data_IF_644702956555
#
_entry.id   IF_644702956555
#
_cell.length_a   1.000
_cell.length_b   1.000
_cell.length_c   1.000
_cell.angle_alpha   90.00
_cell.angle_beta   90.00
_cell.angle_gamma   90.00
#
_symmetry.space_group_name_H-M   'P 1'
#
loop_
_entity.id
_entity.type
_entity.pdbx_description
1 polymer ?
#
# COMPACT_ATOMS: atom_id res chain seq x y z
N UNK A 1 0.53 33.56 40.86
CA UNK A 1 0.45 32.37 40.71
C UNK A 1 0.52 31.96 39.76
N UNK A 2 1.69 31.65 38.39
CA UNK A 2 2.04 31.21 37.45
C UNK A 2 1.31 29.82 37.35
N UNK A 3 0.30 29.58 36.57
CA UNK A 3 -0.24 28.29 35.82
C UNK A 3 1.08 27.43 35.45
N UNK A 4 1.90 26.64 36.71
CA UNK A 4 2.70 25.87 36.15
C UNK A 4 1.93 24.52 35.35
N UNK A 5 1.92 24.83 34.34
CA UNK A 5 1.72 23.74 32.70
C UNK A 5 3.11 22.29 33.57
N UNK A 6 2.39 21.81 33.33
CA UNK A 6 2.91 20.17 33.66
C UNK A 6 4.44 20.14 32.42
N UNK A 7 5.17 19.92 32.68
CA UNK A 7 6.12 20.53 31.45
C UNK A 7 6.30 18.46 30.21
N UNK A 8 6.52 18.96 29.17
CA UNK A 8 6.16 17.49 28.40
C UNK A 8 7.34 17.35 27.80
N UNK A 9 7.70 16.05 28.19
CA UNK A 9 8.50 15.36 27.04
C UNK A 9 8.13 14.80 25.22
N UNK A 10 8.35 15.08 24.51
CA UNK A 10 7.74 14.23 23.21
C UNK A 10 9.13 14.03 22.42
N UNK A 11 8.85 12.63 22.41
CA UNK A 11 10.14 11.55 22.10
C UNK A 11 9.44 10.96 20.80
N UNK A 12 10.14 11.60 19.82
CA UNK A 12 10.37 10.85 18.19
C UNK A 12 10.86 9.63 18.43
N UNK A 13 10.53 8.31 18.14
CA UNK A 13 11.58 7.32 17.94
C UNK A 13 11.06 6.10 16.59
N UNK A 14 12.30 5.93 16.55
CA UNK A 14 12.47 4.90 14.86
C UNK A 14 13.04 4.71 14.18
N UNK A 15 13.57 4.03 13.45
CA UNK A 15 14.90 3.79 12.30
C UNK A 15 15.13 4.65 11.24
N UNK A 16 16.71 4.83 11.17
CA UNK A 16 16.73 5.87 9.79
C UNK A 16 16.02 5.07 9.07
N UNK A 17 15.63 6.62 7.96
CA UNK A 17 14.61 6.71 7.13
C UNK A 17 13.05 6.22 7.18
N UNK A 18 12.96 6.60 8.19
CA UNK A 18 11.43 6.23 8.69
C UNK A 18 10.38 7.44 8.42
N UNK A 19 11.19 8.42 8.31
CA UNK A 19 10.22 9.75 8.38
C UNK A 19 10.35 10.67 9.56
N UNK A 20 10.85 10.49 10.77
CA UNK A 20 10.51 10.77 12.06
C UNK A 20 10.59 12.66 12.09
N UNK A 21 12.18 13.50 11.24
CA UNK A 21 11.68 14.71 11.34
C UNK A 21 10.55 15.13 10.31
N UNK A 22 10.26 14.33 8.94
CA UNK A 22 9.20 14.94 8.52
C UNK A 22 7.77 14.86 9.27
N UNK A 23 7.47 13.86 10.28
CA UNK A 23 6.42 14.52 11.01
C UNK A 23 6.87 15.38 12.17
N UNK A 24 8.22 15.57 13.02
CA UNK A 24 7.93 17.28 13.22
C UNK A 24 7.44 18.02 12.70
N UNK A 25 8.30 18.07 11.62
CA UNK A 25 7.91 19.52 10.85
C UNK A 25 6.56 19.65 10.74
N UNK A 26 5.77 18.68 9.72
CA UNK A 26 4.44 18.64 8.78
C UNK A 26 3.37 18.53 10.59
N UNK A 27 3.80 18.23 11.70
CA UNK A 27 2.59 17.89 12.61
C UNK A 27 3.18 18.23 13.99
N UNK A 28 4.46 18.12 14.84
CA UNK A 28 4.78 18.60 16.15
C UNK A 28 5.53 20.02 16.08
N UNK A 29 6.03 20.64 15.53
CA UNK A 29 6.41 21.99 15.19
C UNK A 29 5.28 23.07 15.74
N UNK A 30 4.20 22.71 15.00
CA UNK A 30 3.03 23.64 14.72
C UNK A 30 2.24 23.49 15.96
N UNK A 31 2.13 22.29 16.38
CA UNK A 31 1.60 21.39 17.33
C UNK A 31 1.96 22.22 19.07
N UNK A 32 3.33 22.21 18.96
CA UNK A 32 4.24 22.17 20.00
C UNK A 32 5.15 23.09 20.07
N UNK A 33 5.09 24.21 19.55
CA UNK A 33 6.00 25.60 19.39
C UNK A 33 6.85 26.20 19.76
N UNK A 34 6.61 25.89 21.48
CA UNK A 34 7.51 26.14 22.66
C UNK A 34 8.16 25.33 23.05
N UNK A 35 7.92 24.25 22.30
CA UNK A 35 9.22 23.18 22.90
C UNK A 35 9.91 22.89 21.74
N UNK A 36 11.34 22.88 22.48
CA UNK A 36 12.50 22.97 21.48
C UNK A 36 13.11 21.39 20.99
N UNK A 37 13.10 21.42 19.79
CA UNK A 37 13.58 20.74 18.73
C UNK A 37 15.02 20.11 19.01
N UNK A 38 15.43 19.00 20.17
CA UNK A 38 16.71 18.57 20.47
C UNK A 38 17.12 17.50 19.35
N UNK A 39 17.90 17.97 18.36
CA UNK A 39 18.47 16.68 17.44
C UNK A 39 19.93 16.49 17.29
N UNK A 40 20.13 15.48 17.89
CA UNK A 40 21.94 15.80 17.31
C UNK A 40 22.46 15.91 16.13
N UNK A 41 21.59 15.71 14.96
CA UNK A 41 22.72 15.66 13.58
C UNK A 41 22.34 17.49 13.01
N UNK A 42 21.23 17.83 13.87
CA UNK A 42 21.20 19.57 13.88
C UNK A 42 22.32 19.98 14.71
N UNK A 43 22.26 19.50 15.83
CA UNK A 43 23.23 20.34 16.75
C UNK A 43 24.51 19.79 16.24
N UNK A 44 25.02 18.56 15.48
CA UNK A 44 26.46 18.41 14.83
C UNK A 44 26.28 19.76 13.76
N UNK A 45 25.86 19.79 12.78
CA UNK A 45 25.72 21.07 12.02
C UNK A 45 25.61 22.66 12.10
N UNK A 46 25.24 22.51 13.39
CA UNK A 46 25.22 23.99 13.76
C UNK A 46 26.46 23.86 14.23
N UNK A 47 27.43 22.95 15.11
CA UNK A 47 28.36 23.10 15.69
C UNK A 47 29.82 22.89 14.65
N UNK A 48 29.76 22.25 13.93
CA UNK A 48 30.54 22.31 12.31
C UNK A 48 30.69 22.78 11.26
N UNK A 49 29.37 23.76 11.24
CA UNK A 49 28.83 24.05 10.04
C UNK A 49 28.57 23.31 8.76
N UNK A 50 29.06 22.17 8.85
CA UNK A 50 28.38 20.73 8.02
C UNK A 50 27.84 19.62 8.83
N UNK A 51 27.19 18.74 7.71
CA UNK A 51 26.33 17.50 8.38
C UNK A 51 27.83 16.73 8.79
N UNK A 52 27.88 16.39 10.10
CA UNK A 52 28.86 15.24 10.69
C UNK A 52 29.01 14.26 9.69
N UNK A 53 30.53 13.88 9.49
CA UNK A 53 31.40 13.42 8.18
C UNK A 53 32.12 12.50 9.23
N UNK A 54 32.21 12.42 10.29
CA UNK A 54 33.38 11.32 10.97
C UNK A 54 32.05 10.82 12.34
N UNK A 55 32.93 9.66 13.08
CA UNK A 55 31.94 9.22 14.13
C UNK A 55 32.38 9.85 15.24
N UNK A 56 33.54 10.82 15.53
CA UNK A 56 33.46 11.79 16.54
C UNK A 56 32.95 13.08 16.09
N UNK A 57 32.87 13.45 15.11
CA UNK A 57 31.55 14.49 15.00
C UNK A 57 30.00 14.08 15.37
N UNK A 58 29.72 12.56 14.88
CA UNK A 58 28.21 11.70 14.74
C UNK A 58 28.13 12.28 16.90
N UNK A 59 29.53 11.00 17.69
CA UNK A 59 29.23 11.19 19.12
C UNK A 59 29.19 12.46 19.46
N UNK A 60 30.33 13.63 18.87
CA UNK A 60 29.82 15.20 19.59
C UNK A 60 28.64 15.92 19.53
N UNK A 61 27.76 15.23 18.62
CA UNK A 61 26.25 15.47 18.00
C UNK A 61 25.43 15.41 18.92
N UNK A 62 25.35 13.93 19.28
CA UNK A 62 25.08 13.41 20.47
C UNK A 62 25.35 13.81 21.81
N UNK A 63 26.39 13.86 22.16
CA UNK A 63 26.83 14.81 23.38
C UNK A 63 26.12 16.34 23.48
N UNK A 64 25.93 16.93 22.43
CA UNK A 64 25.19 18.12 22.54
C UNK A 64 24.27 17.87 22.92
N UNK A 65 23.55 16.77 21.95
CA UNK A 65 22.00 16.74 22.28
C UNK A 65 21.85 16.53 24.08
N UNK A 66 22.57 15.32 24.64
CA UNK A 66 22.16 14.93 25.97
C UNK A 66 22.45 16.16 26.71
N UNK A 67 23.36 16.84 27.16
CA UNK A 67 23.60 18.19 27.54
C UNK A 67 22.14 19.09 27.49
N UNK A 68 21.79 19.37 25.83
CA UNK A 68 20.79 20.33 25.80
C UNK A 68 19.26 19.92 26.66
N UNK A 69 18.78 18.52 26.26
CA UNK A 69 18.11 18.01 27.02
C UNK A 69 18.07 17.80 28.37
N UNK A 70 19.57 17.58 29.11
CA UNK A 70 19.59 17.72 30.34
C UNK A 70 19.17 19.65 30.58
N UNK A 71 19.80 20.28 30.28
CA UNK A 71 19.75 21.85 30.35
C UNK A 71 18.41 22.14 30.82
N UNK A 72 17.25 21.80 29.46
CA UNK A 72 15.73 22.35 29.52
C UNK A 72 15.19 21.27 30.50
N UNK A 73 15.46 19.95 30.64
CA UNK A 73 15.11 19.20 31.70
C UNK A 73 15.09 20.34 33.08
N UNK A 74 15.77 20.75 33.38
CA UNK A 74 16.89 21.45 34.66
C UNK A 74 15.85 22.60 34.48
N UNK A 75 15.77 23.08 33.45
CA UNK A 75 14.79 24.16 33.84
C UNK A 75 13.25 23.79 33.17
N UNK A 76 12.73 22.96 33.66
CA UNK A 76 11.39 22.44 33.38
C UNK A 76 10.27 22.90 32.32
N UNK A 77 11.59 22.75 30.98
CA UNK A 77 10.80 22.96 29.75
C UNK A 77 10.20 22.28 28.81
N UNK A 78 9.58 22.17 28.01
CA UNK A 78 8.79 21.17 27.18
C UNK A 78 9.67 20.73 26.34
N UNK A 79 10.20 20.06 25.35
CA UNK A 79 11.21 19.66 24.42
C UNK A 79 10.24 18.51 23.55
N UNK A 80 11.10 18.69 22.48
CA UNK A 80 10.86 17.37 21.18
C UNK A 80 12.13 16.94 20.94
N UNK A 81 12.51 15.46 20.99
CA UNK A 81 13.72 15.07 20.44
C UNK A 81 13.58 13.74 19.75
N UNK A 82 14.08 13.97 19.01
CA UNK A 82 14.18 12.74 17.89
C UNK A 82 15.77 11.54 18.07
N UNK A 83 15.30 10.62 18.29
CA UNK A 83 16.52 9.71 18.04
C UNK A 83 16.05 8.13 17.21
N UNK A 84 17.05 7.46 16.99
CA UNK A 84 16.90 6.63 16.37
C UNK A 84 16.52 5.35 17.15
N UNK A 85 16.97 5.31 18.63
CA UNK A 85 16.15 4.97 19.93
C UNK A 85 16.94 3.19 19.89
N UNK A 86 18.31 3.41 19.45
CA UNK A 86 19.24 2.09 19.96
C UNK A 86 19.52 1.89 20.42
N UNK A 87 19.77 2.37 21.95
CA UNK A 87 20.53 2.23 22.92
C UNK A 87 19.46 2.15 24.08
N UNK A 88 19.94 1.71 25.36
CA UNK A 88 18.97 1.31 26.34
C UNK A 88 18.72 2.77 27.27
N UNK A 89 20.12 3.80 27.28
CA UNK A 89 19.68 5.33 27.40
C UNK A 89 18.69 5.91 26.95
N UNK A 90 17.97 5.72 26.24
CA UNK A 90 16.82 6.38 25.39
C UNK A 90 15.52 6.21 26.10
N UNK A 91 15.32 4.88 27.06
CA UNK A 91 14.62 4.44 27.70
C UNK A 91 14.35 4.99 29.30
N UNK A 92 16.13 4.98 29.85
CA UNK A 92 16.51 6.06 30.94
C UNK A 92 15.89 7.60 30.95
N UNK A 93 16.29 8.10 29.54
CA UNK A 93 15.30 9.46 29.74
C UNK A 93 14.16 9.38 29.49
N UNK A 94 13.49 8.26 29.13
CA UNK A 94 11.96 8.50 29.50
C UNK A 94 11.91 8.60 31.07
N UNK A 95 12.22 7.46 31.81
CA UNK A 95 12.36 6.80 33.12
C UNK A 95 12.96 8.50 34.15
N UNK A 96 13.42 9.05 33.42
CA UNK A 96 14.24 10.14 34.24
C UNK A 96 13.17 11.72 34.28
N UNK A 97 12.83 11.73 33.20
CA UNK A 97 11.62 12.11 32.59
C UNK A 97 10.49 12.24 33.38
N UNK A 98 9.67 11.19 33.55
CA UNK A 98 8.55 11.13 34.63
C UNK A 98 8.94 11.17 35.96
N UNK A 99 10.47 10.63 36.74
CA UNK A 99 10.82 11.08 37.72
C UNK A 99 10.78 12.40 37.89
N UNK A 100 11.27 13.59 36.95
CA UNK A 100 11.12 14.74 37.24
C UNK A 100 10.27 15.29 36.82
N UNK A 101 8.72 14.69 36.77
CA UNK A 101 7.47 14.87 37.07
C UNK A 101 6.71 15.20 35.32
N UNK A 102 7.68 15.13 34.16
CA UNK A 102 7.41 15.51 32.83
C UNK A 102 6.34 14.44 32.70
N UNK A 103 5.11 15.41 31.59
CA UNK A 103 4.30 14.09 31.21
C UNK A 103 5.00 13.69 29.78
N UNK A 104 4.76 12.63 29.11
CA UNK A 104 5.79 11.89 28.18
C UNK A 104 5.01 11.41 27.00
N UNK A 105 5.58 12.01 26.09
CA UNK A 105 4.41 11.43 24.45
C UNK A 105 5.56 10.81 23.83
N UNK A 106 5.25 9.70 23.67
CA UNK A 106 6.04 8.96 22.29
C UNK A 106 5.38 8.54 20.84
N UNK A 107 6.13 9.44 20.04
CA UNK A 107 5.97 9.15 18.59
C UNK A 107 6.92 8.20 18.19
N UNK A 108 6.20 6.61 18.25
CA UNK A 108 6.91 5.60 17.30
C UNK A 108 6.65 5.34 16.03
N UNK A 109 7.53 6.38 15.22
CA UNK A 109 7.67 5.97 13.75
C UNK A 109 8.23 4.98 12.73
N UNK A 110 7.72 4.02 12.06
CA UNK A 110 8.50 2.82 11.60
C UNK A 110 7.79 2.45 10.09
N UNK A 111 8.44 1.88 9.71
CA UNK A 111 8.67 1.41 8.01
C UNK A 111 8.22 -0.66 8.06
N UNK A 112 7.86 -1.06 7.28
CA UNK A 112 7.36 -2.41 6.75
C UNK A 112 8.96 -3.12 6.92
N UNK A 113 9.95 -2.76 6.16
CA UNK A 113 10.86 -3.29 6.57
C UNK A 113 12.27 -2.27 6.87
N UNK A 114 13.57 -3.22 6.97
CA UNK A 114 14.73 -2.75 7.30
C UNK A 114 15.21 -2.50 5.27
N UNK A 115 14.69 -3.34 4.50
CA UNK A 115 15.19 -2.55 3.05
C UNK A 115 14.24 -1.30 2.62
N UNK A 116 13.08 -0.97 3.19
CA UNK A 116 12.74 0.06 2.80
C UNK A 116 13.47 1.39 3.38
N UNK A 117 13.75 1.35 4.83
CA UNK A 117 14.68 2.21 5.60
C UNK A 117 15.90 2.30 4.50
N UNK A 118 16.49 1.19 4.11
CA UNK A 118 18.06 1.35 3.40
C UNK A 118 17.59 2.76 2.11
N UNK A 119 16.59 1.89 1.31
CA UNK A 119 15.77 2.69 -0.08
C UNK A 119 15.97 4.22 0.15
N UNK A 120 15.56 4.03 1.51
CA UNK A 120 14.80 6.05 1.72
C UNK A 120 16.34 6.37 1.86
N UNK A 121 17.24 5.77 2.83
CA UNK A 121 18.72 6.91 3.15
C UNK A 121 19.43 7.23 2.02
N UNK A 122 19.45 5.86 1.25
CA UNK A 122 19.97 5.99 -0.11
C UNK A 122 19.65 7.34 -1.08
N UNK A 123 18.38 7.12 -1.24
CA UNK A 123 17.45 8.52 -2.02
C UNK A 123 18.04 10.01 -1.16
N UNK A 124 17.63 10.04 0.08
CA UNK A 124 18.32 11.12 0.76
C UNK A 124 19.74 11.48 0.57
N UNK A 125 21.00 10.60 0.83
CA UNK A 125 21.75 10.70 0.40
C UNK A 125 22.42 11.22 -1.30
N UNK A 126 21.11 10.70 -2.37
CA UNK A 126 21.64 11.52 -3.22
C UNK A 126 21.25 12.92 -3.50
N UNK A 127 20.01 13.55 -2.38
CA UNK A 127 19.89 14.72 -2.41
C UNK A 127 20.35 15.79 -1.28
N UNK A 128 21.87 14.87 -0.94
CA UNK A 128 22.66 15.56 -0.35
C UNK A 128 22.12 15.68 1.38
N UNK A 129 21.94 14.17 1.76
CA UNK A 129 21.73 14.27 3.03
C UNK A 129 22.52 13.45 3.74
N UNK A 130 22.95 12.91 4.83
CA UNK A 130 24.04 12.14 5.65
C UNK A 130 23.81 10.90 4.97
N UNK A 131 25.09 10.13 4.70
CA UNK A 131 25.14 8.96 4.70
C UNK A 131 25.23 8.15 6.10
N UNK A 132 24.35 7.17 5.68
CA UNK A 132 24.18 5.84 7.05
C UNK A 132 25.04 4.30 6.36
N UNK A 133 25.87 3.52 6.90
CA UNK A 133 26.17 2.15 6.36
C UNK A 133 24.49 1.88 6.68
N UNK A 134 24.83 0.93 5.77
CA UNK A 134 23.71 -0.23 5.66
C UNK A 134 23.58 -1.48 6.50
N UNK A 135 24.78 -1.84 7.01
CA UNK A 135 25.16 -2.48 8.21
C UNK A 135 23.83 -2.03 9.64
N UNK A 136 24.63 -0.81 9.33
CA UNK A 136 24.03 0.11 10.56
C UNK A 136 22.87 0.31 11.01
N UNK A 137 22.36 0.69 9.24
CA UNK A 137 20.99 0.91 9.66
C UNK A 137 19.81 -0.37 9.84
N UNK A 138 20.47 -1.87 9.43
CA UNK A 138 20.05 -2.71 9.49
C UNK A 138 19.57 -2.98 11.02
N UNK A 139 21.06 -2.83 11.58
CA UNK A 139 20.89 -3.14 12.83
C UNK A 139 20.39 -2.43 13.83
N UNK A 140 20.70 -1.18 13.38
CA UNK A 140 19.62 0.00 14.59
C UNK A 140 17.97 -0.47 14.19
N UNK A 141 17.87 -0.62 13.08
CA UNK A 141 16.15 -1.27 12.84
C UNK A 141 15.98 -2.43 13.58
N UNK A 142 16.53 -3.39 13.74
CA UNK A 142 16.19 -4.43 14.68
C UNK A 142 16.38 -4.26 16.43
N UNK A 143 17.52 -3.21 16.18
CA UNK A 143 17.86 -3.33 17.55
C UNK A 143 16.91 -2.41 18.36
N UNK A 144 16.54 -1.43 17.73
CA UNK A 144 15.60 -0.15 18.32
C UNK A 144 14.03 -0.79 18.66
N UNK A 145 13.67 -1.59 18.09
CA UNK A 145 12.19 -2.29 18.53
C UNK A 145 11.80 -2.76 19.45
N UNK A 146 12.62 -3.27 20.01
CA UNK A 146 11.93 -3.70 21.69
C UNK A 146 12.35 -2.09 22.73
N UNK A 147 13.22 -1.71 22.38
CA UNK A 147 13.71 0.09 23.30
C UNK A 147 12.49 0.38 22.77
N UNK A 148 11.75 0.92 21.77
CA UNK A 148 10.92 1.87 21.76
C UNK A 148 9.58 1.14 22.16
N UNK A 149 9.42 -0.10 22.28
CA UNK A 149 8.08 -0.52 23.01
C UNK A 149 8.09 -0.40 24.51
N UNK A 150 9.52 -0.73 24.49
CA UNK A 150 9.43 -0.36 26.45
C UNK A 150 9.20 1.01 26.47
N UNK A 151 9.60 1.65 26.35
CA UNK A 151 9.68 3.22 26.29
C UNK A 151 8.20 3.82 25.75
N UNK A 152 7.19 3.14 24.90
CA UNK A 152 5.88 3.24 24.78
C UNK A 152 5.35 2.93 26.11
N UNK A 153 5.97 1.98 26.33
CA UNK A 153 4.53 1.57 27.70
C UNK A 153 4.60 1.65 28.99
N UNK A 154 6.29 3.03 29.21
CA UNK A 154 6.24 3.93 30.25
C UNK A 154 5.82 5.22 29.94
N UNK A 155 5.84 5.51 28.94
CA UNK A 155 4.80 6.85 28.27
C UNK A 155 3.39 7.13 28.56
N UNK A 156 3.34 8.50 28.48
CA UNK A 156 2.00 8.35 29.36
C UNK A 156 0.92 8.53 28.19
N UNK A 157 1.67 8.52 26.89
CA UNK A 157 0.66 8.60 25.79
C UNK A 157 1.71 7.95 24.74
N UNK A 158 1.38 6.99 23.80
CA UNK A 158 2.46 6.73 22.42
C UNK A 158 1.98 6.86 21.55
N UNK A 159 1.88 7.12 20.20
CA UNK A 159 1.41 6.65 18.66
C UNK A 159 2.08 6.04 18.29
N UNK A 160 1.67 5.00 17.83
CA UNK A 160 2.34 4.44 16.40
C UNK A 160 2.05 4.83 15.14
N UNK A 161 2.61 5.21 14.52
CA UNK A 161 2.87 5.48 13.27
C UNK A 161 3.65 4.83 12.24
N UNK A 162 2.59 4.11 11.28
CA UNK A 162 3.26 3.59 10.43
C UNK A 162 3.58 4.33 8.87
N UNK A 163 4.69 4.54 8.54
CA UNK A 163 5.33 5.55 7.42
C UNK A 163 5.51 4.57 5.92
N UNK A 164 4.95 3.43 5.61
CA UNK A 164 5.56 2.47 4.55
C UNK A 164 5.20 2.95 2.95
N UNK A 165 4.16 3.56 2.97
CA UNK A 165 3.40 3.84 1.97
C UNK A 165 4.25 5.44 1.02
N UNK A 166 5.15 5.04 0.14
CA UNK A 166 5.74 6.30 -0.41
C UNK A 166 4.36 7.69 -0.64
N UNK A 167 4.59 8.69 -1.00
CA UNK A 167 3.87 9.66 -0.71
C UNK A 167 2.91 9.83 -0.06
N UNK A 168 2.40 9.30 1.01
CA UNK A 168 1.63 9.14 1.85
C UNK A 168 1.80 10.22 3.21
N UNK A 169 1.16 10.48 3.99
CA UNK A 169 1.40 11.34 5.09
C UNK A 169 1.70 9.97 6.46
N UNK A 170 2.17 10.22 7.57
CA UNK A 170 2.26 9.34 8.40
C UNK A 170 0.56 8.59 8.85
N UNK A 171 0.85 7.61 8.65
CA UNK A 171 -1.19 6.85 9.38
C UNK A 171 -0.70 6.22 10.80
N UNK A 172 -1.52 7.01 11.54
CA UNK A 172 -1.89 5.99 12.65
C UNK A 172 -2.18 5.14 13.07
N UNK A 173 -1.51 3.83 13.59
CA UNK A 173 -1.73 3.23 13.56
C UNK A 173 -2.71 2.13 15.11
N UNK A 174 -1.70 2.88 15.61
CA UNK A 174 -2.24 2.74 17.16
C UNK A 174 -2.06 3.58 18.28
N UNK A 175 -2.62 3.75 19.45
CA UNK A 175 -2.35 4.60 20.27
C UNK A 175 -2.37 3.75 21.58
N UNK A 176 -1.67 4.30 22.39
CA UNK A 176 -1.48 3.93 23.74
C UNK A 176 -1.43 4.74 25.02
N UNK A 177 -1.77 4.57 26.06
CA UNK A 177 -2.52 5.12 27.34
C UNK A 177 -1.41 4.36 27.85
N UNK A 178 -0.57 4.97 28.69
CA UNK A 178 -0.05 3.73 30.29
C UNK A 178 0.29 3.20 29.52
N UNK A 179 0.98 2.51 28.50
CA UNK A 179 1.04 1.18 28.25
C UNK A 179 -0.25 0.76 27.75
N UNK A 180 -1.33 0.65 27.80
CA UNK A 180 -2.57 -0.28 27.48
C UNK A 180 -3.14 1.01 26.17
N UNK A 181 -3.50 -0.11 25.25
CA UNK A 181 -3.74 0.27 23.74
C UNK A 181 -5.40 0.28 24.15
N UNK A 182 -5.48 2.14 23.64
CA UNK A 182 -6.66 3.06 23.70
C UNK A 182 -7.57 2.99 22.36
N UNK A 183 -6.70 2.28 21.49
CA UNK A 183 -6.65 2.79 19.87
C UNK A 183 -6.05 1.98 18.96
N UNK A 184 -6.72 0.85 18.17
CA UNK A 184 -5.90 0.50 17.16
C UNK A 184 -6.85 1.01 15.59
N UNK A 185 -6.17 1.55 14.36
CA UNK A 185 -6.77 1.23 13.04
C UNK A 185 -7.10 -0.31 12.99
N UNK A 186 -7.99 -0.32 11.21
CA UNK A 186 -8.51 -1.01 10.97
C UNK A 186 -7.26 -1.71 10.46
N UNK A 187 -6.39 -1.34 9.88
CA UNK A 187 -5.76 -2.15 9.08
C UNK A 187 -3.91 -1.82 9.71
N UNK A 188 -3.87 -2.52 10.78
CA UNK A 188 -2.71 -2.45 11.87
C UNK A 188 -1.68 -3.13 10.72
N UNK A 189 -0.52 -2.69 10.79
CA UNK A 189 0.70 -2.69 9.65
C UNK A 189 1.13 -4.05 10.39
N UNK A 190 1.79 -5.26 9.52
CA UNK A 190 2.53 -6.67 10.06
C UNK A 190 3.50 -6.50 11.12
N UNK A 191 4.12 -5.57 10.75
CA UNK A 191 5.12 -5.15 12.04
C UNK A 191 4.86 -4.53 13.85
N UNK A 192 3.95 -3.59 13.19
CA UNK A 192 3.14 -3.67 14.28
C UNK A 192 2.58 -4.34 15.26
N UNK A 193 1.46 -4.83 14.46
CA UNK A 193 1.06 -5.95 15.29
C UNK A 193 2.15 -7.58 15.77
N UNK A 194 3.24 -7.37 15.43
CA UNK A 194 4.12 -8.36 16.07
C UNK A 194 4.88 -7.86 17.33
N UNK A 195 4.94 -6.59 16.77
CA UNK A 195 5.84 -5.70 18.29
C UNK A 195 4.93 -5.62 18.97
N UNK A 196 3.81 -4.72 19.12
CA UNK A 196 2.70 -4.61 20.56
C UNK A 196 1.74 -5.93 20.56
N UNK A 197 2.00 -7.31 19.97
CA UNK A 197 1.25 -8.10 20.04
C UNK A 197 0.15 -8.02 21.31
N UNK A 198 1.08 -8.24 22.73
CA UNK A 198 0.55 -8.21 24.04
C UNK A 198 -0.65 -7.18 24.13
N UNK A 199 0.16 -5.52 23.57
CA UNK A 199 -0.67 -4.51 24.05
C UNK A 199 -1.94 -4.96 23.48
N UNK A 200 -2.32 -5.25 21.83
CA UNK A 200 -3.10 -5.24 20.64
C UNK A 200 -4.62 -6.20 21.16
N UNK A 201 -3.67 -7.44 22.35
CA UNK A 201 -4.53 -8.56 22.59
C UNK A 201 -6.05 -8.42 22.94
N UNK A 202 -6.71 -6.78 23.06
CA UNK A 202 -7.95 -6.62 23.25
C UNK A 202 -8.77 -6.32 22.14
N UNK A 203 -7.97 -6.29 21.28
CA UNK A 203 -8.65 -5.47 19.43
C UNK A 203 -8.92 -6.84 18.86
N UNK A 204 -10.29 -7.42 18.34
CA UNK A 204 -10.10 -8.42 17.49
C UNK A 204 -9.33 -8.45 16.21
N UNK A 205 -9.10 -9.29 16.09
CA UNK A 205 -8.38 -9.51 15.06
C UNK A 205 -8.58 -8.89 13.55
N UNK A 206 -10.10 -8.75 13.38
CA UNK A 206 -10.94 -8.15 12.67
C UNK A 206 -10.42 -7.15 12.52
N UNK A 207 -9.94 -5.59 14.01
CA UNK A 207 -9.65 -4.94 13.65
C UNK A 207 -8.08 -4.65 13.32
N UNK A 208 -7.75 -5.91 13.80
CA UNK A 208 -6.04 -5.47 14.03
C UNK A 208 -5.69 -5.66 12.32
N UNK A 209 -6.88 -6.50 10.93
CA UNK A 209 -5.97 -7.26 9.83
C UNK A 209 -7.63 -7.42 9.11
N UNK A 210 -8.70 -6.20 9.31
CA UNK A 210 -9.56 -5.85 8.64
C UNK A 210 -9.53 -7.17 7.09
N UNK A 211 -8.69 -7.42 6.22
CA UNK A 211 -8.48 -8.25 5.21
C UNK A 211 -8.14 -9.86 5.80
N UNK A 212 -8.23 -9.87 6.52
CA UNK A 212 -7.76 -11.48 6.96
C UNK A 212 -8.99 -11.95 7.21
N UNK A 213 -9.93 -11.48 8.60
CA UNK A 213 -11.13 -11.65 8.82
C UNK A 213 -12.15 -11.96 8.24
N UNK A 214 -12.09 -10.90 7.31
CA UNK A 214 -12.89 -10.77 5.99
C UNK A 214 -12.79 -11.66 5.23
N UNK A 215 -12.09 -12.84 5.19
CA UNK A 215 -11.22 -13.41 4.32
C UNK A 215 -11.55 -14.73 4.73
N UNK A 216 -10.91 -14.87 6.54
CA UNK A 216 -12.10 -16.27 7.00
C UNK A 216 -12.78 -16.24 7.20
N UNK A 217 -14.03 -15.18 7.00
CA UNK A 217 -15.51 -14.96 7.11
C UNK A 217 -16.21 -15.79 5.40
N UNK A 218 -15.06 -15.35 4.55
CA UNK A 218 -15.60 -15.67 3.38
C UNK A 218 -14.97 -17.42 2.96
N UNK A 219 -13.98 -17.70 3.65
CA UNK A 219 -13.72 -19.47 3.88
C UNK A 219 -14.63 -20.03 4.68
N UNK A 220 -15.40 -19.45 6.08
CA UNK A 220 -16.40 -19.87 6.18
C UNK A 220 -17.77 -19.92 5.88
N UNK A 221 -18.07 -18.89 4.64
CA UNK A 221 -18.79 -19.14 3.81
C UNK A 221 -18.71 -20.19 2.71
N UNK A 222 -17.83 -20.30 2.36
CA UNK A 222 -17.61 -21.81 1.32
C UNK A 222 -17.32 -22.90 1.25
N UNK A 223 -16.86 -23.15 3.46
CA UNK A 223 -17.55 -24.31 4.23
C UNK A 223 -18.49 -24.59 4.38
N UNK A 224 -19.68 -23.77 4.44
CA UNK A 224 -21.16 -23.73 4.86
C UNK A 224 -21.67 -24.45 3.19
N UNK A 225 -20.96 -23.73 2.05
CA UNK A 225 -21.68 -23.77 1.02
C UNK A 225 -21.53 -25.11 0.25
N UNK A 226 -20.22 -25.09 0.69
CA UNK A 226 -19.50 -26.36 -0.90
C UNK A 226 -18.65 -27.31 0.33
N UNK A 227 -18.80 -27.68 2.17
CA UNK A 227 -18.60 -28.81 2.61
C UNK A 227 -16.64 -28.02 3.03
N UNK A 228 -16.64 -28.89 4.07
CA UNK A 228 -15.89 -28.78 5.17
C UNK A 228 -14.23 -28.42 4.46
N UNK A 229 -14.06 -29.71 3.01
CA UNK A 229 -13.05 -29.90 2.45
C UNK A 229 -12.30 -28.37 1.40
N UNK A 230 -13.78 -27.73 1.45
CA UNK A 230 -13.32 -26.73 0.57
C UNK A 230 -12.41 -25.76 0.59
N UNK A 231 -11.92 -25.28 -0.26
CA UNK A 231 -10.50 -24.15 -0.55
C UNK A 231 -10.86 -22.74 -1.52
N UNK A 232 -10.77 -22.09 -0.28
CA UNK A 232 -11.21 -20.23 -0.88
C UNK A 232 -9.83 -20.06 -0.63
N UNK A 233 -9.81 -19.16 -2.16
CA UNK A 233 -8.23 -18.73 -2.60
C UNK A 233 -8.61 -17.25 -2.96
N UNK A 234 -7.81 -16.35 -3.14
CA UNK A 234 -7.70 -15.51 -3.49
C UNK A 234 -7.46 -15.16 -4.94
N UNK A 235 -8.05 -14.35 -5.94
CA UNK A 235 -8.07 -14.49 -7.28
C UNK A 235 -6.73 -13.74 -8.01
N UNK A 236 -5.98 -14.48 -8.77
CA UNK A 236 -4.88 -13.95 -9.55
C UNK A 236 -4.64 -12.96 -10.32
N UNK A 237 -3.51 -12.60 -10.72
CA UNK A 237 -3.41 -11.59 -11.74
C UNK A 237 -3.80 -12.08 -13.36
N UNK A 238 -4.22 -11.99 -14.01
CA UNK A 238 -4.28 -12.59 -15.56
C UNK A 238 -4.94 -13.97 -15.01
N UNK A 239 -5.89 -13.84 -14.63
CA UNK A 239 -6.99 -15.22 -14.39
C UNK A 239 -8.48 -14.29 -14.45
N UNK A 240 -9.21 -15.63 -14.88
CA UNK A 240 -10.58 -15.41 -15.33
C UNK A 240 -11.30 -16.62 -14.37
N UNK A 241 -12.32 -16.27 -13.60
CA UNK A 241 -13.18 -17.23 -13.01
C UNK A 241 -14.99 -16.74 -12.69
N UNK A 242 -15.20 -17.96 -13.57
CA UNK A 242 -16.99 -18.40 -13.75
C UNK A 242 -17.34 -19.29 -12.29
N UNK A 243 -18.65 -18.63 -12.01
CA UNK A 243 -19.74 -19.52 -11.11
C UNK A 243 -20.76 -18.40 -10.84
N UNK A 244 -20.94 -19.30 -9.58
CA UNK A 244 -22.37 -18.70 -8.89
C UNK A 244 -21.79 -18.00 -7.62
N UNK A 245 -22.17 -16.89 -7.50
CA UNK A 245 -21.85 -15.96 -6.41
C UNK A 245 -22.69 -16.45 -4.93
N UNK A 246 -21.64 -17.21 -3.72
CA UNK A 246 -22.68 -17.85 -2.81
C UNK A 246 -22.04 -17.26 -1.50
N UNK A 247 -21.55 -16.13 -1.69
CA UNK A 247 -21.87 -15.27 -0.13
C UNK A 247 -21.02 -13.79 -0.69
N UNK A 248 -21.36 -13.09 0.25
CA UNK A 248 -20.38 -11.66 0.41
C UNK A 248 -20.19 -11.82 2.15
N UNK A 249 -18.67 -10.75 2.59
CA UNK A 249 -18.25 -10.34 3.55
C UNK A 249 -17.89 -8.33 3.72
N UNK A 250 -17.75 -8.48 4.77
CA UNK A 250 -16.85 -6.61 4.74
C UNK A 250 -16.85 -6.16 3.47
N UNK A 251 -15.15 -7.09 3.08
CA UNK A 251 -14.42 -6.69 1.53
C UNK A 251 -14.38 -7.49 0.83
N UNK A 252 -15.10 -9.06 0.90
CA UNK A 252 -15.32 -10.13 -0.48
C UNK A 252 -16.19 -10.56 -1.01
N UNK A 253 -16.82 -10.34 -1.79
CA UNK A 253 -17.57 -11.46 -2.45
C UNK A 253 -17.21 -13.14 -2.74
N UNK A 254 -17.47 -13.76 -2.72
CA UNK A 254 -17.53 -15.20 -2.57
C UNK A 254 -18.37 -15.77 -3.65
N UNK A 255 -17.05 -16.10 -4.77
CA UNK A 255 -18.04 -17.06 -6.17
C UNK A 255 -17.50 -18.01 -5.48
N UNK A 256 -18.48 -19.49 -6.03
CA UNK A 256 -17.52 -20.97 -6.34
C UNK A 256 -17.57 -21.05 -7.70
N UNK A 257 -16.38 -21.97 -7.86
CA UNK A 257 -15.51 -21.86 -9.29
C UNK A 257 -15.28 -23.59 -9.62
N UNK A 258 -16.08 -23.93 -8.50
CA UNK A 258 -16.16 -25.34 -8.69
C UNK A 258 -16.49 -26.42 -7.58
N UNK A 259 -16.41 -27.59 -7.23
CA UNK A 259 -17.41 -28.44 -6.52
C UNK A 259 -17.07 -28.18 -5.04
N UNK A 260 -15.69 -28.05 -4.95
CA UNK A 260 -15.05 -27.47 -3.68
C UNK A 260 -14.02 -26.33 -3.53
N UNK A 261 -14.17 -25.46 -4.58
CA UNK A 261 -13.51 -24.46 -4.53
C UNK A 261 -14.55 -22.80 -4.82
N UNK A 262 -13.22 -21.96 -3.97
CA UNK A 262 -14.52 -20.82 -4.15
C UNK A 262 -13.10 -19.90 -4.22
N UNK A 263 -13.62 -18.52 -4.67
CA UNK A 263 -12.84 -17.42 -5.06
C UNK A 263 -13.58 -15.97 -3.86
N UNK A 264 -12.70 -15.53 -3.31
CA UNK A 264 -12.43 -14.23 -2.21
C UNK A 264 -12.21 -13.40 -2.82
N UNK A 265 -13.17 -12.47 -3.44
CA UNK A 265 -12.55 -11.41 -4.80
C UNK A 265 -12.86 -9.97 -3.96
N UNK A 266 -11.83 -9.26 -3.82
CA UNK A 266 -12.16 -7.83 -2.57
C UNK A 266 -13.17 -7.01 -3.90
N UNK A 267 -14.25 -6.84 -2.65
CA UNK A 267 -15.64 -5.83 -3.44
C UNK A 267 -14.45 -4.74 -3.96
N UNK A 268 -14.07 -3.88 -3.22
CA UNK A 268 -13.28 -2.73 -4.03
C UNK A 268 -13.05 -2.54 -5.34
N UNK A 269 -12.81 -4.08 -5.97
CA UNK A 269 -12.32 -4.04 -7.65
C UNK A 269 -13.58 -4.19 -8.41
N UNK A 270 -14.61 -4.25 -8.03
CA UNK A 270 -15.21 -5.42 -8.33
C UNK A 270 -16.47 -4.15 -9.11
N UNK A 271 -16.58 -2.67 -9.16
CA UNK A 271 -17.36 -1.91 -9.44
C UNK A 271 -18.55 -1.88 -8.88
N UNK A 272 -19.48 -2.65 -9.64
CA UNK A 272 -20.71 -2.88 -8.65
C UNK A 272 -20.72 -4.35 -8.79
N UNK A 273 -20.85 -4.47 -7.47
CA UNK A 273 -20.36 -5.93 -7.10
C UNK A 273 -22.22 -6.84 -7.08
N UNK A 274 -21.97 -8.00 -7.76
CA UNK A 274 -23.02 -8.78 -8.01
C UNK A 274 -23.91 -9.50 -6.53
N UNK A 275 -25.19 -9.81 -7.31
CA UNK A 275 -25.82 -10.24 -5.91
C UNK A 275 -25.68 -11.75 -5.33
N UNK A 276 -25.74 -12.12 -4.27
CA UNK A 276 -25.32 -13.58 -4.09
C UNK A 276 -26.33 -14.34 -4.87
N UNK A 277 -26.64 -15.19 -5.23
CA UNK A 277 -27.13 -16.52 -5.83
C UNK A 277 -26.96 -16.07 -7.91
N UNK A 278 -26.26 -14.84 -7.84
CA UNK A 278 -25.88 -14.07 -9.36
C UNK A 278 -24.68 -15.13 -9.94
N UNK A 279 -25.05 -15.84 -11.03
CA UNK A 279 -24.03 -15.89 -12.09
C UNK A 279 -23.08 -15.25 -13.04
N UNK A 280 -22.51 -14.90 -12.76
CA UNK A 280 -20.93 -14.22 -13.61
C UNK A 280 -19.57 -14.67 -13.79
N UNK A 281 -19.03 -13.80 -14.75
CA UNK A 281 -17.41 -14.14 -14.75
C UNK A 281 -16.73 -12.81 -14.37
N UNK A 282 -15.59 -12.73 -13.88
CA UNK A 282 -15.05 -12.25 -13.08
C UNK A 282 -13.37 -12.68 -14.01
N UNK A 283 -12.64 -11.04 -14.87
CA UNK A 283 -11.85 -11.58 -15.11
C UNK A 283 -10.64 -10.09 -14.44
N UNK A 284 -9.21 -10.75 -14.46
CA UNK A 284 -8.56 -9.81 -13.73
C UNK A 284 -7.15 -9.84 -14.55
N UNK A 285 -7.04 -8.58 -14.91
CA UNK A 285 -5.88 -7.69 -15.94
C UNK A 285 -4.26 -7.97 -15.29
N UNK A 286 -3.39 -7.77 -15.93
CA UNK A 286 -1.86 -8.06 -15.90
C UNK A 286 -2.12 -7.34 -14.47
N UNK A 287 -2.92 -6.08 -14.70
CA UNK A 287 -2.63 -4.44 -13.30
C UNK A 287 -3.49 -5.74 -12.35
N UNK A 288 -3.95 -6.02 -12.25
CA UNK A 288 -4.80 -6.58 -11.02
C UNK A 288 -6.40 -5.70 -11.43
N UNK A 289 -6.97 -5.24 -12.43
CA UNK A 289 -8.13 -4.57 -12.59
C UNK A 289 -9.09 -5.37 -12.89
N UNK A 290 -10.34 -5.94 -12.11
CA UNK A 290 -11.12 -6.90 -12.57
C UNK A 290 -12.31 -6.18 -13.28
N UNK A 291 -13.01 -6.75 -14.50
CA UNK A 291 -14.05 -6.95 -14.97
C UNK A 291 -14.94 -7.58 -15.01
N UNK A 292 -15.97 -7.70 -15.05
CA UNK A 292 -17.14 -8.51 -14.28
C UNK A 292 -18.51 -8.44 -15.16
N UNK A 293 -18.96 -9.30 -15.38
CA UNK A 293 -19.98 -9.92 -16.75
C UNK A 293 -21.29 -11.10 -15.54
N UNK A 294 -22.06 -10.52 -16.24
CA UNK A 294 -23.32 -11.72 -15.59
C UNK A 294 -23.10 -12.50 -17.00
N UNK A 295 -23.34 -14.32 -17.07
CA UNK A 295 -23.89 -15.07 -17.70
C UNK A 295 -24.16 -14.90 -18.90
N UNK A 296 -25.12 -14.36 -18.61
CA UNK A 296 -25.87 -13.95 -20.03
C UNK A 296 -25.33 -12.32 -21.12
N UNK A 297 -24.31 -11.59 -20.27
CA UNK A 297 -23.66 -10.82 -20.85
C UNK A 297 -22.24 -11.65 -21.59
N UNK A 298 -21.90 -12.50 -21.25
CA UNK A 298 -20.85 -13.54 -21.63
C UNK A 298 -21.27 -13.65 -22.30
N UNK A 299 -22.37 -14.95 -22.31
CA UNK A 299 -23.07 -15.67 -23.53
C UNK A 299 -23.14 -15.09 -24.36
N UNK A 300 -23.62 -13.49 -24.43
CA UNK A 300 -24.34 -12.83 -25.79
C UNK A 300 -22.74 -12.43 -26.60
N UNK A 301 -21.61 -11.97 -25.60
CA UNK A 301 -20.60 -11.72 -26.10
C UNK A 301 -19.89 -12.42 -26.86
N UNK A 302 -19.98 -13.96 -26.62
CA UNK A 302 -19.17 -15.18 -27.22
C UNK A 302 -20.48 -15.69 -28.34
N UNK A 303 -21.30 -15.47 -28.09
CA UNK A 303 -22.18 -15.53 -29.57
C UNK A 303 -22.18 -14.84 -30.62
N UNK A 304 -21.75 -13.21 -29.83
CA UNK A 304 -21.13 -12.43 -30.78
C UNK A 304 -20.18 -12.70 -31.35
N UNK A 305 -18.76 -13.28 -30.77
CA UNK A 305 -17.70 -13.52 -31.03
C UNK A 305 -17.17 -14.83 -32.55
N UNK A 306 -18.01 -15.74 -32.00
CA UNK A 306 -18.44 -16.89 -33.01
C UNK A 306 -19.30 -16.61 -34.03
N UNK A 307 -20.22 -15.45 -33.62
CA UNK A 307 -20.75 -14.85 -35.36
C UNK A 307 -19.48 -14.23 -35.74
N UNK A 308 -19.28 -13.44 -35.09
CA UNK A 308 -17.59 -12.33 -36.19
C UNK A 308 -16.82 -13.45 -36.60
N UNK A 309 -16.64 -14.91 -35.79
CA UNK A 309 -15.44 -15.88 -36.36
C UNK A 309 -15.93 -16.68 -37.99
N UNK A 310 -17.05 -16.97 -37.65
CA UNK A 310 -17.66 -17.99 -38.68
C UNK A 310 -18.62 -16.89 -39.92
N UNK A 311 -19.21 -16.16 -39.48
CA UNK A 311 -20.42 -16.03 -40.62
C UNK A 311 -19.88 -14.68 -41.52
N UNK A 312 -20.66 -14.41 -42.53
CA UNK A 312 -20.30 -13.39 -44.02
C UNK A 312 -20.53 -12.12 -43.15
N UNK A 313 -19.93 -11.19 -43.54
CA UNK A 313 -20.03 -10.18 -42.79
C UNK A 313 -21.25 -9.27 -42.83
N UNK A 314 -22.62 -9.31 -43.47
CA UNK A 314 -23.60 -9.33 -44.06
C UNK A 314 -24.51 -9.42 -42.85
N UNK A 315 -24.27 -11.10 -42.93
CA UNK A 315 -25.24 -11.88 -41.93
C UNK A 315 -24.94 -11.38 -40.53
N UNK A 316 -23.41 -11.51 -40.05
CA UNK A 316 -22.99 -11.34 -39.18
C UNK A 316 -23.44 -9.72 -38.28
N UNK A 317 -23.17 -9.03 -38.87
CA UNK A 317 -24.07 -7.14 -39.26
C UNK A 317 -25.55 -7.55 -39.01
N UNK A 318 -26.30 -8.36 -39.68
CA UNK A 318 -27.57 -7.81 -39.44
C UNK A 318 -27.86 -8.75 -37.97
N UNK A 319 -27.21 -9.46 -37.64
CA UNK A 319 -27.58 -10.43 -36.38
C UNK A 319 -27.22 -8.94 -34.77
N UNK A 320 -25.66 -8.70 -35.47
CA UNK A 320 -25.05 -7.34 -34.13
C UNK A 320 -24.49 -5.94 -35.36
N UNK A 321 -25.70 -5.53 -35.40
CA UNK A 321 -25.01 -4.20 -36.01
C UNK A 321 -23.24 -3.73 -35.00
N UNK A 322 -23.47 -3.73 -34.59
CA UNK A 322 -22.13 -3.40 -33.78
C UNK A 322 -20.85 -3.73 -34.17
N UNK A 323 -20.82 -5.12 -34.86
CA UNK A 323 -19.66 -5.69 -35.89
C UNK A 323 -19.37 -4.93 -37.27
N UNK A 324 -20.03 -3.67 -37.45
CA UNK A 324 -19.92 -3.19 -38.81
C UNK A 324 -17.95 -3.02 -38.98
N UNK A 325 -18.14 -1.79 -37.58
CA UNK A 325 -16.60 -1.18 -37.87
C UNK A 325 -15.57 -2.52 -37.87
N UNK A 326 -15.63 -3.67 -37.11
CA UNK A 326 -14.64 -4.72 -37.17
C UNK A 326 -14.45 -5.56 -38.35
N UNK A 327 -15.55 -5.33 -38.57
CA UNK A 327 -15.35 -6.11 -40.16
C UNK A 327 -14.87 -5.48 -41.41
N UNK A 328 -15.37 -3.71 -41.51
CA UNK A 328 -14.29 -2.98 -41.97
C UNK A 328 -12.83 -2.76 -42.03
N UNK A 329 -12.31 -3.25 -40.62
CA UNK A 329 -11.08 -3.24 -40.25
C UNK A 329 -10.16 -4.19 -40.69
N UNK A 330 -10.52 -5.69 -40.49
CA UNK A 330 -10.25 -6.73 -41.32
C UNK A 330 -10.36 -6.42 -42.62
N UNK A 331 -11.39 -6.36 -43.14
CA UNK A 331 -10.70 -5.81 -44.79
C UNK A 331 -9.88 -4.76 -44.92
N UNK A 332 -9.72 -3.49 -44.74
CA UNK A 332 -9.24 -2.45 -44.82
C UNK A 332 -7.65 -3.04 -44.48
N UNK A 333 -7.45 -3.91 -43.88
CA UNK A 333 -6.02 -4.55 -43.23
C UNK A 333 -5.63 -5.62 -44.58
N UNK A 334 -6.78 -6.64 -44.71
CA UNK A 334 -6.37 -7.64 -45.79
C UNK A 334 -6.20 -6.34 -47.68
N UNK A 335 -6.99 -5.57 -47.43
CA UNK A 335 -6.45 -4.85 -48.87
C UNK A 335 -5.25 -4.09 -48.73
N UNK A 336 -4.43 -3.44 -47.61
CA UNK A 336 -3.42 -2.79 -47.74
C UNK A 336 -1.96 -4.03 -47.89
N UNK A 337 -2.63 -5.34 -47.03
CA UNK A 337 -1.79 -6.12 -47.48
C UNK A 337 -1.85 -7.22 -48.54
N UNK A 338 -2.66 -7.09 -49.79
CA UNK A 338 -2.57 -7.34 -50.93
C UNK A 338 -2.20 -6.64 -51.43
N UNK A 339 -1.88 -5.28 -51.49
CA UNK A 339 -1.21 -4.33 -52.28
C UNK A 339 0.04 -4.77 -52.85
N UNK A 340 0.82 -5.52 -51.55
CA UNK A 340 1.83 -5.62 -51.10
C UNK A 340 3.04 -6.83 -51.34
N UNK A 341 1.96 -7.95 -50.77
CA UNK A 341 2.20 -9.03 -51.05
C UNK A 341 0.61 -9.97 -50.92
N UNK A 342 0.14 -10.31 -52.21
CA UNK A 342 -1.06 -10.58 -52.49
C UNK A 342 -1.20 -12.42 -52.09
N UNK A 343 -0.33 -13.09 -51.81
CA UNK A 343 -0.36 -14.72 -51.24
C UNK A 343 -0.36 -13.84 -50.05
N UNK A 344 -0.28 -13.25 -48.94
CA UNK A 344 -0.65 -13.32 -46.93
C UNK A 344 -1.58 -12.87 -47.35
N UNK A 345 -2.33 -11.96 -47.34
CA UNK A 345 -3.05 -11.38 -47.26
C UNK A 345 -4.12 -11.81 -46.50
N UNK A 346 -5.08 -12.99 -47.37
CA UNK A 346 -5.91 -13.77 -46.59
C UNK A 346 -5.57 -14.29 -45.52
N UNK A 347 -4.28 -14.89 -45.12
CA UNK A 347 -4.16 -15.29 -43.64
C UNK A 347 -3.41 -14.69 -42.89
N UNK A 348 -3.27 -13.25 -43.23
CA UNK A 348 -3.04 -12.37 -42.37
C UNK A 348 -4.40 -11.46 -41.78
N UNK A 349 -5.66 -11.35 -42.62
CA UNK A 349 -6.70 -11.06 -42.43
C UNK A 349 -7.41 -11.94 -41.60
N UNK A 350 -7.15 -13.64 -41.73
CA UNK A 350 -8.00 -14.24 -40.75
C UNK A 350 -7.39 -14.51 -39.59
N UNK A 351 -5.83 -14.56 -39.19
CA UNK A 351 -5.51 -13.51 -38.12
C UNK A 351 -5.73 -12.61 -37.23
N UNK A 352 -6.10 -11.61 -37.91
CA UNK A 352 -7.02 -10.18 -37.28
C UNK A 352 -8.00 -10.52 -36.77
N UNK A 353 -8.65 -10.78 -37.77
CA UNK A 353 -9.99 -11.08 -37.80
C UNK A 353 -9.96 -12.38 -36.38
N UNK A 354 -9.08 -13.42 -36.38
CA UNK A 354 -8.87 -14.14 -34.35
C UNK A 354 -8.89 -13.64 -33.40
N UNK A 355 -7.94 -12.14 -33.72
CA UNK A 355 -7.76 -11.71 -32.79
C UNK A 355 -8.72 -10.74 -32.15
N UNK A 356 -9.30 -9.98 -32.97
CA UNK A 356 -10.92 -8.97 -32.95
C UNK A 356 -11.77 -9.86 -32.53
N UNK A 357 -11.98 -11.03 -32.29
CA UNK A 357 -13.15 -11.89 -32.17
C UNK A 357 -12.63 -12.50 -30.51
N UNK A 358 -11.32 -12.35 -30.49
CA UNK A 358 -10.95 -12.85 -28.87
C UNK A 358 -11.25 -11.67 -28.01
N UNK A 359 -11.26 -10.24 -28.68
CA UNK A 359 -11.34 -9.28 -27.96
C UNK A 359 -12.84 -9.21 -27.77
N UNK A 360 -13.29 -9.34 -28.62
CA UNK A 360 -15.28 -9.51 -28.77
C UNK A 360 -15.60 -10.17 -27.34
N UNK A 361 -14.75 -11.49 -27.19
CA UNK A 361 -15.41 -12.38 -26.30
C UNK A 361 -15.07 -12.22 -24.83
N UNK A 362 -13.86 -11.31 -25.15
CA UNK A 362 -13.14 -10.64 -23.67
C UNK A 362 -14.20 -9.37 -23.41
N UNK A 363 -14.68 -8.92 -24.55
CA UNK A 363 -15.67 -7.19 -24.25
C UNK A 363 -14.79 -6.77 -24.32
N UNK A 364 -13.65 -6.29 -24.63
CA UNK A 364 -12.36 -5.26 -25.12
C UNK A 364 -13.11 -3.92 -25.59
N UNK A 365 -12.94 -3.05 -25.67
CA UNK A 365 -12.84 -1.94 -26.82
C UNK A 365 -12.39 -2.08 -27.92
N UNK A 366 -12.83 -1.98 -29.04
CA UNK A 366 -12.05 -2.60 -30.34
C UNK A 366 -11.39 -1.56 -30.47
N UNK A 367 -10.43 -1.31 -31.41
CA UNK A 367 -9.51 -0.32 -32.07
C UNK A 367 -10.00 0.33 -33.04
N UNK A 368 -10.06 1.94 -32.52
CA UNK A 368 -10.66 2.86 -33.59
C UNK A 368 -10.05 3.37 -34.49
N UNK A 369 -11.02 3.16 -35.61
CA UNK A 369 -10.11 2.79 -37.03
C UNK A 369 -9.07 4.15 -37.33
N UNK A 370 -10.09 5.40 -36.60
CA UNK A 370 -10.39 6.67 -37.37
C UNK A 370 -8.17 7.05 -37.09
N UNK A 371 -7.98 6.74 -35.87
CA UNK A 371 -6.89 7.30 -35.29
C UNK A 371 -5.79 6.70 -35.82
N UNK A 372 -5.09 5.22 -36.17
CA UNK A 372 -4.68 4.80 -36.77
C UNK A 372 -3.84 5.43 -38.06
N UNK A 373 -4.57 6.20 -38.88
CA UNK A 373 -4.61 6.55 -40.45
C UNK A 373 -3.75 8.17 -39.89
N UNK A 374 -4.17 8.67 -38.70
CA UNK A 374 -3.79 10.31 -38.64
C UNK A 374 -2.30 10.22 -38.27
N UNK A 375 -1.96 8.91 -37.27
CA UNK A 375 -0.47 8.91 -37.02
C UNK A 375 0.48 8.37 -37.28
N UNK A 376 -0.31 8.02 -39.30
CA UNK A 376 1.22 7.42 -39.66
C UNK A 376 1.27 8.40 -40.41
N UNK A 377 0.46 9.42 -41.57
CA UNK A 377 0.71 10.07 -41.94
C UNK A 377 1.64 11.23 -41.69
N UNK A 378 1.43 11.55 -40.10
CA UNK A 378 2.92 12.57 -39.10
C UNK A 378 4.37 11.65 -39.76
N UNK A 379 4.23 10.60 -39.55
CA UNK A 379 5.58 9.73 -39.83
C UNK A 379 5.96 9.58 -41.17
N UNK A 380 5.27 10.04 -41.85
CA UNK A 380 6.02 9.77 -43.03
C UNK A 380 6.11 11.14 -44.03
N UNK A 381 5.93 12.32 -42.94
CA UNK A 381 5.91 13.71 -43.21
C UNK A 381 7.58 14.39 -42.90
N UNK A 382 8.52 13.54 -42.25
CA UNK A 382 9.64 13.95 -42.00
C UNK A 382 10.99 13.45 -42.57
#
# INVERSE_FOLDING_TARGET
>A
MTDERTPTLHVIAGPNGAGKTTLYRNRLEKRYPDAEFVNADELALREFGHPAQTKSESARGQELAEERRRQLMAERKSLVTESTFSHPSKVDLVRDAKAAGYEVVLYHVNVRSPNLSVMRVADRVNKGGHPVPEDKIRQRYDRNQPLIREAAKLADRAYIFDNSQLGKPHELSVILERGKAIRASENVPAWARMLYKDELQNFSQSRQHRAAASFADAKAIAERALGQESRTFIPRPNSEYSGKVIGETDLHLVQQIGARSAIAHFRDKLGRPPRVGDDVEIRYGKDGAATLRSAREASEAKDRADAFRSLPAKQAVAKYPDLAPSYAYVRAVEARVAASQPASAAGVAKKVREDLAGRIERGETLPDIRRKDQDREQDQGR
#
